data_IF_754437091052
#
_entry.id   IF_754437091052
#
_cell.length_a   1.000
_cell.length_b   1.000
_cell.length_c   1.000
_cell.angle_alpha   90.00
_cell.angle_beta   90.00
_cell.angle_gamma   90.00
#
_symmetry.space_group_name_H-M   'P 1'
#
loop_
_entity.id
_entity.type
_entity.pdbx_description
1 polymer ?
#
# COMPACT_ATOMS: atom_id res chain seq x y z
N UNK A 1 7.81 18.01 -0.53
CA UNK A 1 7.58 17.58 0.56
C UNK A 1 5.58 17.18 0.57
N UNK A 2 5.41 18.01 -0.40
CA UNK A 2 3.69 17.45 -0.52
C UNK A 2 3.44 15.77 -0.83
N UNK A 3 2.83 15.25 0.20
CA UNK A 3 2.03 14.55 0.13
C UNK A 3 0.43 14.35 -1.51
N UNK A 4 0.48 13.97 -2.42
CA UNK A 4 -0.43 13.77 -2.80
C UNK A 4 -1.48 13.72 -2.40
N UNK A 5 -2.99 14.19 -3.00
CA UNK A 5 -4.20 13.88 -2.44
C UNK A 5 -4.57 12.64 -2.80
N UNK A 6 -4.32 12.53 -3.69
CA UNK A 6 -4.29 10.51 -4.10
C UNK A 6 -3.99 9.64 -3.22
N UNK A 7 -2.67 9.90 -2.83
CA UNK A 7 -1.85 9.20 -1.85
C UNK A 7 -2.39 9.39 -0.40
N UNK A 8 -2.87 10.39 -0.01
CA UNK A 8 -3.71 10.80 1.49
C UNK A 8 -4.81 9.55 1.46
N UNK A 9 -5.56 9.50 0.17
CA UNK A 9 -6.84 8.94 -0.06
C UNK A 9 -6.75 7.41 0.04
N UNK A 10 -5.59 6.99 -0.51
CA UNK A 10 -5.31 5.88 -0.75
C UNK A 10 -5.29 5.15 0.94
N UNK A 11 -4.32 6.06 1.63
CA UNK A 11 -3.95 5.94 2.91
C UNK A 11 -4.63 5.25 3.89
N UNK A 12 -5.90 6.30 3.78
CA UNK A 12 -7.20 6.07 4.38
C UNK A 12 -8.16 5.03 4.10
N UNK A 13 -8.50 4.41 2.58
CA UNK A 13 -8.68 3.59 2.14
C UNK A 13 -8.04 2.54 3.02
N UNK A 14 -6.67 2.04 2.86
CA UNK A 14 -5.93 1.19 3.63
C UNK A 14 -6.00 0.55 4.84
N UNK A 15 -6.46 2.04 5.88
CA UNK A 15 -6.90 1.92 6.91
C UNK A 15 -7.69 1.21 7.39
N UNK A 16 -9.26 2.36 6.50
CA UNK A 16 -10.14 1.51 6.92
C UNK A 16 -11.12 0.53 6.03
N UNK A 17 -10.57 -0.36 5.25
CA UNK A 17 -10.88 -1.36 4.96
C UNK A 17 -11.06 -2.55 5.42
N UNK A 18 -12.46 -2.87 5.40
CA UNK A 18 -12.81 -4.22 6.19
C UNK A 18 -12.39 -5.72 4.89
N UNK A 19 -10.83 -5.58 5.15
CA UNK A 19 -9.95 -6.44 4.26
C UNK A 19 -9.43 -7.57 5.13
N UNK A 20 -9.57 -8.61 4.71
CA UNK A 20 -8.62 -10.37 5.05
C UNK A 20 -7.08 -9.65 5.21
N UNK A 21 -6.41 -9.07 6.68
CA UNK A 21 -5.36 -8.65 6.86
C UNK A 21 -4.30 -9.18 5.97
N UNK A 22 -3.93 -8.26 4.84
CA UNK A 22 -2.65 -7.96 4.09
C UNK A 22 -1.58 -6.89 4.67
N UNK A 23 -0.54 -7.36 4.71
CA UNK A 23 0.29 -6.26 5.23
C UNK A 23 0.44 -4.95 4.10
N UNK A 24 0.14 -4.30 3.97
CA UNK A 24 0.40 -3.05 3.01
C UNK A 24 1.26 -2.55 3.62
N UNK A 25 2.62 -2.01 2.43
CA UNK A 25 3.43 -0.54 3.11
C UNK A 25 3.64 0.11 1.87
N UNK A 26 4.05 1.43 2.26
CA UNK A 26 3.66 2.11 0.93
C UNK A 26 5.44 2.07 0.82
N UNK A 27 6.17 2.24 -0.56
CA UNK A 27 7.38 1.87 -1.05
C UNK A 27 8.20 3.25 -0.66
N UNK A 28 9.43 3.81 -1.07
CA UNK A 28 10.49 5.14 -1.33
C UNK A 28 9.67 6.15 -1.74
N UNK A 29 9.84 6.73 -1.99
CA UNK A 29 9.16 8.13 -2.80
C UNK A 29 9.83 8.41 -4.22
N UNK A 30 11.01 7.71 -4.07
CA UNK A 30 11.50 7.17 -5.71
C UNK A 30 11.32 6.24 -6.63
N UNK A 31 10.38 4.93 -5.83
CA UNK A 31 10.01 3.95 -6.68
C UNK A 31 8.56 4.08 -6.55
N UNK A 32 7.76 4.51 -6.10
CA UNK A 32 5.77 4.63 -6.24
C UNK A 32 6.04 2.99 -5.31
N UNK A 33 4.03 3.05 -5.45
CA UNK A 33 3.51 2.22 -5.70
C UNK A 33 3.44 1.27 -3.82
N UNK A 34 2.81 0.37 -3.93
CA UNK A 34 2.68 -0.12 -2.37
C UNK A 34 3.03 -1.51 -2.50
N UNK A 35 3.89 -2.22 -1.71
CA UNK A 35 4.23 -3.48 -1.42
C UNK A 35 3.45 -4.09 -0.35
N UNK A 36 2.64 -5.66 -1.21
CA UNK A 36 1.49 -6.22 -0.28
C UNK A 36 2.43 -7.34 0.36
N UNK A 37 1.95 -7.65 1.22
CA UNK A 37 2.93 -9.15 1.87
C UNK A 37 1.07 -10.09 2.69
N UNK A 38 1.82 -11.23 2.61
CA UNK A 38 0.72 -12.10 2.83
C UNK A 38 1.27 -13.14 3.74
N UNK A 39 0.70 -14.19 4.35
CA UNK A 39 1.28 -15.53 5.22
C UNK A 39 2.08 -16.09 4.32
N UNK A 40 1.63 -16.09 3.24
CA UNK A 40 2.02 -17.57 2.52
C UNK A 40 3.39 -16.65 0.80
N UNK A 41 3.02 -15.58 1.05
CA UNK A 41 3.78 -14.78 -0.14
C UNK A 41 4.08 -13.58 0.39
N UNK A 42 5.64 -13.51 0.61
CA UNK A 42 6.17 -11.79 1.09
C UNK A 42 6.72 -10.85 -0.66
N UNK A 43 6.25 -9.78 0.06
CA UNK A 43 6.77 -8.82 -1.25
C UNK A 43 6.59 -8.89 -2.47
N UNK A 44 5.27 -9.24 -2.92
CA UNK A 44 4.97 -9.78 -4.22
C UNK A 44 4.53 -7.72 -4.19
N UNK A 45 4.83 -7.61 -5.83
CA UNK A 45 4.22 -6.90 -6.46
C UNK A 45 2.63 -6.54 -7.30
N UNK A 46 1.87 -5.58 -6.37
CA UNK A 46 0.32 -5.70 -7.14
C UNK A 46 0.61 -4.34 -8.07
N UNK A 47 0.76 -5.12 -9.44
CA UNK A 47 1.01 -3.93 -10.45
C UNK A 47 -0.61 -3.76 -10.84
N UNK A 48 -1.15 -2.72 -10.43
CA UNK A 48 -2.46 -2.02 -10.78
C UNK A 48 -2.28 -0.88 -11.36
#
# INVERSE_FOLDING_TARGET
LFQSSSEEFVEQCIKHADCLTLAVRKQSRSVGGYLISTRWQKNFWLLA
#
